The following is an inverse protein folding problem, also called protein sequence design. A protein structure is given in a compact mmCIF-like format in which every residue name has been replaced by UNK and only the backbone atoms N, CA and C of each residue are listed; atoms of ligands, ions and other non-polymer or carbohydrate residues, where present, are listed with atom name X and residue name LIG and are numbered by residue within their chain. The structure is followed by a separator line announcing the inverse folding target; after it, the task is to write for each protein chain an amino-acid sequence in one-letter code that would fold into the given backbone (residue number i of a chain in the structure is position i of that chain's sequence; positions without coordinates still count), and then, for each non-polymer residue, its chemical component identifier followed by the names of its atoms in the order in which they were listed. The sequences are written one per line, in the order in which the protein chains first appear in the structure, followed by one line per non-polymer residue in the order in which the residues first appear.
data_IF_021715665817
#
_entry.id   IF_021715665817
#
_cell.length_a   1.000
_cell.length_b   1.000
_cell.length_c   1.000
_cell.angle_alpha   90.00
_cell.angle_beta   90.00
_cell.angle_gamma   90.00
#
_symmetry.space_group_name_H-M   'P 1'
#
loop_
_entity.id
_entity.type
_entity.pdbx_description
1 polymer ?
#
# COMPACT_ATOMS: atom_id res chain seq x y z
N UNK A 1 -3.95 -23.97 -9.37
CA UNK A 1 -4.34 -23.32 -10.51
C UNK A 1 -4.16 -21.70 -9.90
N UNK A 2 -5.00 -20.76 -9.10
CA UNK A 2 -4.17 -19.44 -8.62
C UNK A 2 -3.58 -19.25 -8.45
N UNK A 3 -2.76 -20.18 -6.94
CA UNK A 3 -1.70 -19.82 -6.24
C UNK A 3 -0.24 -20.27 -7.15
N UNK A 4 -0.46 -20.90 -8.07
CA UNK A 4 0.69 -20.72 -9.50
C UNK A 4 1.06 -19.73 -9.80
N UNK A 5 -0.44 -19.00 -10.57
CA UNK A 5 -0.09 -18.05 -11.42
C UNK A 5 0.36 -16.87 -10.48
N UNK A 6 -0.28 -16.56 -9.21
CA UNK A 6 0.83 -16.05 -8.41
C UNK A 6 2.26 -15.99 -8.06
N UNK A 7 2.66 -17.22 -7.55
CA UNK A 7 4.13 -17.52 -8.07
C UNK A 7 4.98 -17.13 -8.88
N UNK A 8 4.29 -17.56 -9.99
CA UNK A 8 4.92 -16.83 -10.98
C UNK A 8 5.39 -15.57 -11.65
N UNK A 9 4.07 -14.91 -10.67
CA UNK A 9 4.07 -13.33 -10.99
C UNK A 9 5.14 -13.20 -10.25
N UNK A 10 5.20 -13.46 -9.02
CA UNK A 10 6.47 -13.00 -7.73
C UNK A 10 7.65 -13.25 -8.28
N UNK A 11 8.16 -14.60 -9.07
CA UNK A 11 9.29 -15.12 -9.57
C UNK A 11 9.30 -13.53 -10.98
N UNK A 12 8.53 -13.24 -12.09
CA UNK A 12 8.40 -12.57 -13.03
C UNK A 12 8.94 -11.14 -12.51
N UNK A 13 8.02 -10.45 -11.49
CA UNK A 13 9.03 -9.33 -10.81
C UNK A 13 10.23 -9.22 -9.92
N UNK A 14 11.32 -10.26 -10.06
CA UNK A 14 12.24 -10.29 -9.66
C UNK A 14 13.16 -9.95 -11.22
N UNK A 15 12.73 -10.35 -12.04
CA UNK A 15 13.48 -10.21 -13.54
C UNK A 15 13.06 -8.64 -14.04
N UNK A 16 12.02 -7.66 -13.41
CA UNK A 16 11.79 -6.29 -13.76
C UNK A 16 13.08 -5.38 -13.79
N UNK A 17 12.89 -4.59 -15.05
CA UNK A 17 14.51 -3.59 -15.24
C UNK A 17 14.87 -2.72 -14.24
N UNK A 18 13.02 -2.08 -14.67
CA UNK A 18 12.90 -0.48 -13.33
C UNK A 18 12.82 -0.30 -12.00
N UNK A 19 13.55 1.05 -11.56
CA UNK A 19 13.44 1.22 -10.33
C UNK A 19 12.43 1.91 -9.38
N UNK A 20 12.24 2.40 -8.44
CA UNK A 20 11.09 3.30 -8.07
C UNK A 20 11.69 4.85 -8.28
N UNK A 21 11.28 6.08 -8.91
CA UNK A 21 11.96 6.98 -9.11
C UNK A 21 12.23 7.63 -7.54
N UNK A 22 11.47 7.56 -6.61
CA UNK A 22 11.80 7.94 -5.28
C UNK A 22 12.49 6.58 -4.53
N UNK A 23 13.40 6.64 -3.64
CA UNK A 23 13.86 5.78 -2.71
C UNK A 23 12.45 6.13 -1.45
N UNK A 24 12.65 4.74 -0.68
CA UNK A 24 11.63 5.10 0.27
C UNK A 24 12.43 6.11 1.68
N UNK A 25 13.74 6.34 1.53
CA UNK A 25 13.95 6.34 2.49
C UNK A 25 14.33 8.44 2.06
N UNK A 26 14.16 8.21 1.33
CA UNK A 26 14.22 9.64 0.83
C UNK A 26 12.77 10.23 0.29
N UNK A 27 11.71 9.25 0.14
CA UNK A 27 10.33 10.10 -0.01
C UNK A 27 9.84 11.00 1.09
N UNK A 28 10.07 11.07 2.36
CA UNK A 28 9.73 12.05 2.84
C UNK A 28 9.99 13.74 2.73
N UNK A 29 11.31 13.80 2.12
CA UNK A 29 12.17 14.36 1.35
C UNK A 29 11.58 14.92 0.13
N UNK A 30 10.99 13.82 -0.62
CA UNK A 30 10.19 14.42 -1.86
C UNK A 30 9.38 14.94 -1.80
N UNK A 31 8.35 15.08 -1.08
CA UNK A 31 6.98 15.38 -0.54
C UNK A 31 6.47 15.27 0.40
N UNK A 32 6.83 16.33 1.66
CA UNK A 32 6.89 16.17 2.96
C UNK A 32 5.19 16.31 3.24
N UNK A 33 4.69 17.40 2.47
CA UNK A 33 3.20 17.83 2.89
C UNK A 33 2.52 16.61 2.58
N UNK A 34 2.75 15.56 1.00
CA UNK A 34 2.02 14.80 1.21
C UNK A 34 2.24 13.17 1.96
N UNK A 35 3.01 13.37 2.65
CA UNK A 35 3.76 12.21 3.29
C UNK A 35 3.08 12.53 5.01
N UNK A 36 2.99 14.16 5.30
CA UNK A 36 1.99 14.31 6.57
C UNK A 36 0.43 14.26 6.22
N UNK A 37 0.12 14.05 5.01
CA UNK A 37 -1.39 14.16 5.11
C UNK A 37 -1.78 12.54 5.05
N UNK A 38 -0.83 11.48 4.35
CA UNK A 38 -0.53 10.16 4.69
C UNK A 38 -0.73 10.09 5.30
N UNK A 39 0.18 10.09 6.66
CA UNK A 39 0.26 9.89 7.73
C UNK A 39 -0.91 10.27 8.33
N UNK A 40 -1.74 11.58 8.50
CA UNK A 40 -2.65 11.39 8.94
C UNK A 40 -4.17 10.96 8.23
N UNK A 41 -4.70 10.71 7.24
CA UNK A 41 -5.24 10.41 6.30
C UNK A 41 -4.72 9.07 5.35
N UNK A 42 -4.29 8.29 5.90
CA UNK A 42 -3.81 7.39 5.10
C UNK A 42 -5.25 6.67 4.08
N UNK A 43 -5.92 6.35 4.02
CA UNK A 43 -7.15 6.10 3.79
C UNK A 43 -7.12 6.61 2.58
N UNK A 44 -7.57 8.00 2.87
CA UNK A 44 -7.77 9.30 2.02
C UNK A 44 -6.50 9.32 0.81
N UNK A 45 -5.12 9.00 0.97
CA UNK A 45 -4.32 9.28 0.55
C UNK A 45 -3.86 7.84 -0.55
N UNK A 46 -4.75 7.08 -0.07
CA UNK A 46 -4.79 5.79 -0.70
C UNK A 46 -5.75 5.62 -1.59
N UNK A 47 -6.92 6.18 -1.55
CA UNK A 47 -8.00 6.41 -2.20
C UNK A 47 -7.68 7.07 -3.72
N UNK A 48 -6.78 8.38 -3.32
CA UNK A 48 -6.58 9.19 -4.21
C UNK A 48 -5.19 8.75 -5.57
N UNK A 49 -4.83 8.01 -4.71
CA UNK A 49 -3.42 7.23 -5.79
C UNK A 49 -3.76 6.57 -6.12
N UNK A 50 -5.12 5.25 -5.93
CA UNK A 50 -5.77 4.54 -6.65
C UNK A 50 -5.89 4.74 -7.82
N UNK A 51 -7.14 5.96 -7.79
CA UNK A 51 -7.61 6.64 -9.04
C UNK A 51 -6.35 6.90 -9.98
N UNK A 52 -5.18 7.94 -9.06
CA UNK A 52 -4.06 8.40 -10.18
C UNK A 52 -3.46 6.71 -10.99
N UNK A 53 -3.73 6.24 -10.14
CA UNK A 53 -3.08 4.65 -10.40
C UNK A 53 -3.80 4.34 -11.46
N UNK A 54 -4.96 4.32 -11.63
CA UNK A 54 -5.95 4.08 -13.16
C UNK A 54 -6.18 4.98 -13.58
N UNK A 55 -5.79 6.36 -14.08
CA UNK A 55 -5.70 7.20 -15.11
C UNK A 55 -6.87 7.82 -14.90
N UNK A 56 -7.97 7.55 -13.37
CA UNK A 56 -8.69 8.21 -13.08
C UNK A 56 -10.21 7.38 -14.29
N UNK A 57 -9.53 6.56 -14.58
CA UNK A 57 -11.03 5.21 -15.44
C UNK A 57 -10.97 4.17 -14.67
N UNK A 58 -12.11 4.59 -13.99
CA UNK A 58 -12.79 3.51 -13.05
C UNK A 58 -13.14 2.29 -13.68
N UNK A 59 -13.47 2.11 -15.09
CA UNK A 59 -13.53 0.92 -15.92
C UNK A 59 -12.55 -0.02 -15.45
N UNK A 60 -11.65 0.41 -15.15
CA UNK A 60 -10.20 -0.88 -15.13
C UNK A 60 -10.41 -0.92 -13.50
N UNK A 61 -10.86 0.01 -12.90
CA UNK A 61 -10.95 -1.07 -11.38
C UNK A 61 -11.61 -2.42 -11.27
N UNK A 62 -10.39 -2.98 -10.23
CA UNK A 62 -10.63 -4.33 -9.89
C UNK A 62 -10.25 -4.37 -8.10
N UNK A 63 -11.02 -4.93 -7.30
CA UNK A 63 -10.65 -4.58 -5.99
C UNK A 63 -9.67 -5.47 -5.66
N UNK A 64 -8.66 -4.87 -4.34
CA UNK A 64 -7.51 -5.09 -4.36
C UNK A 64 -6.62 -4.91 -5.54
N UNK A 65 -6.78 -5.08 -6.71
CA UNK A 65 -6.26 -5.39 -8.48
C UNK A 65 -6.31 -6.68 -8.34
N UNK A 66 -7.46 -7.19 -7.97
CA UNK A 66 -7.68 -8.67 -7.88
C UNK A 66 -6.52 -9.54 -7.26
N UNK A 67 -6.01 -9.55 -6.15
CA UNK A 67 -4.83 -9.96 -5.46
C UNK A 67 -5.43 -10.49 -4.53
N UNK A 68 -6.69 -10.21 -3.76
CA UNK A 68 -7.62 -10.63 -2.86
C UNK A 68 -8.55 -11.53 -3.52
N UNK A 69 -9.53 -12.81 -2.69
CA UNK A 69 -10.39 -13.65 -3.39
C UNK A 69 -11.39 -13.32 -2.94
N UNK A 70 -11.50 -12.05 -2.56
CA UNK A 70 -12.79 -11.30 -2.58
C UNK A 70 -13.08 -10.32 -4.02
N UNK A 71 -12.22 -10.11 -5.12
CA UNK A 71 -12.10 -9.61 -6.28
C UNK A 71 -12.85 -9.87 -6.93
N UNK A 72 -13.71 -9.07 -7.92
CA UNK A 72 -14.67 -9.81 -8.98
C UNK A 72 -16.08 -10.33 -7.94
N UNK A 73 -15.89 -10.24 -6.67
CA UNK A 73 -17.32 -10.96 -6.26
C UNK A 73 -18.35 -9.39 -5.05
N UNK A 74 -17.66 -8.40 -5.60
CA UNK A 74 -17.86 -6.67 -4.54
C UNK A 74 -18.75 -6.42 -5.96
N UNK A 75 -19.02 -6.42 -6.98
CA UNK A 75 -20.16 -5.45 -7.05
C UNK A 75 -19.26 -4.46 -7.95
N UNK A 76 -17.83 -4.60 -8.08
CA UNK A 76 -17.36 -3.54 -8.51
C UNK A 76 -17.44 -2.78 -10.09
N UNK A 77 -17.85 -3.93 -10.80
CA UNK A 77 -18.46 -2.93 -12.56
C UNK A 77 -19.62 -2.49 -12.17
N UNK A 78 -20.50 -2.25 -11.14
CA UNK A 78 -21.39 -1.96 -11.14
C UNK A 78 -21.38 -0.13 -9.75
N UNK A 79 -20.38 -0.01 -9.12
CA UNK A 79 -20.42 0.96 -8.04
C UNK A 79 -18.66 0.97 -7.75
N UNK A 80 -17.48 1.03 -8.78
CA UNK A 80 -16.51 0.97 -8.77
C UNK A 80 -16.00 2.27 -7.93
N UNK A 81 -16.13 3.18 -7.40
CA UNK A 81 -15.87 4.33 -6.26
C UNK A 81 -15.91 3.59 -4.77
N UNK A 82 -17.37 3.13 -4.47
CA UNK A 82 -17.86 2.69 -3.68
C UNK A 82 -17.13 1.32 -3.16
N UNK A 83 -16.51 0.66 -4.02
CA UNK A 83 -15.69 -0.76 -3.74
C UNK A 83 -14.66 -0.17 -3.09
N UNK A 84 -13.74 0.81 -4.08
CA UNK A 84 -12.56 2.09 -3.73
C UNK A 84 -12.86 2.10 -2.27
N UNK A 85 -13.24 3.04 -1.93
CA UNK A 85 -13.84 3.59 -0.44
C UNK A 85 -13.98 2.09 0.68
N UNK A 86 -14.86 1.22 0.29
CA UNK A 86 -14.59 0.49 1.42
C UNK A 86 -13.33 -0.70 1.09
N UNK A 87 -12.25 -0.82 0.11
CA UNK A 87 -11.41 -1.23 0.00
C UNK A 87 -10.21 -0.44 1.00
N UNK A 88 -10.30 0.59 0.95
CA UNK A 88 -8.92 1.64 1.24
C UNK A 88 -9.52 1.89 3.08
N UNK A 89 -11.26 1.54 3.71
CA UNK A 89 -11.14 1.88 4.48
C UNK A 89 -11.01 0.68 5.42
N UNK A 90 -11.61 -0.69 4.99
CA UNK A 90 -11.82 -2.07 5.27
C UNK A 90 -10.31 -3.07 5.16
N UNK A 91 -9.74 -2.45 3.92
CA UNK A 91 -8.71 -3.23 3.74
C UNK A 91 -7.25 -2.12 3.53
N UNK A 92 -6.77 -1.42 3.95
CA UNK A 92 -6.13 -0.45 3.94
C UNK A 92 -4.92 -0.70 3.25
N UNK A 93 -4.44 -2.00 4.36
CA UNK A 93 -3.43 -2.65 4.01
C UNK A 93 -3.13 -3.38 2.65
N UNK A 94 -4.09 -3.89 2.32
CA UNK A 94 -4.41 -4.64 1.04
C UNK A 94 -4.64 -3.70 -0.17
N UNK A 95 -5.22 -2.60 -0.03
CA UNK A 95 -5.09 -1.56 -1.00
C UNK A 95 -3.79 -0.73 -0.82
N UNK A 96 -3.28 -0.20 -0.27
CA UNK A 96 -1.65 -0.08 -0.02
C UNK A 96 -1.02 -0.81 -1.10
N UNK A 97 -0.81 -2.38 -1.17
CA UNK A 97 -0.25 -3.34 -1.11
C UNK A 97 -0.32 -3.32 -2.21
N UNK A 98 -1.74 -3.78 -2.91
CA UNK A 98 -1.72 -4.15 -4.42
C UNK A 98 -1.79 -2.81 -5.51
N UNK A 99 -2.01 -1.76 -5.18
CA UNK A 99 -1.58 -0.58 -5.59
C UNK A 99 0.57 -0.48 -5.74
N UNK A 100 0.96 -0.64 -4.76
CA UNK A 100 2.27 -1.20 -5.24
C UNK A 100 2.44 -2.13 -6.45
N UNK A 101 1.40 -3.75 -5.78
CA UNK A 101 1.72 -4.36 -7.58
C UNK A 101 0.98 -4.17 -8.93
N UNK A 102 0.04 -3.22 -8.78
CA UNK A 102 -0.46 -3.11 -9.67
C UNK A 102 0.69 -1.77 -10.83
N UNK A 103 1.22 -0.86 -9.76
CA UNK A 103 2.50 0.00 -10.36
C UNK A 103 3.87 -1.06 -10.71
N UNK A 104 4.07 -2.24 -10.05
CA UNK A 104 5.36 -2.88 -10.71
C UNK A 104 4.96 -3.58 -11.78
N UNK A 105 3.67 -4.15 -11.75
CA UNK A 105 3.59 -4.99 -12.87
C UNK A 105 3.01 -4.34 -14.49
N UNK A 106 2.67 -3.26 -13.94
CA UNK A 106 2.25 -1.76 -15.49
C UNK A 106 3.54 -1.54 -15.91
N UNK A 107 5.06 -1.10 -15.07
CA UNK A 107 6.13 -0.34 -15.05
C UNK A 107 7.15 -1.24 -15.13
N UNK A 108 7.18 -2.75 -14.40
CA UNK A 108 8.22 -3.81 -14.69
C UNK A 108 9.13 -2.89 -13.99
N UNK A 109 9.08 -2.38 -12.45
CA UNK A 109 9.42 -1.73 -11.23
C UNK A 109 9.66 -2.83 -10.43
N UNK A 110 11.00 -3.08 -10.15
CA UNK A 110 11.78 -4.09 -9.42
C UNK A 110 11.59 -3.73 -7.90
N UNK A 111 11.23 -4.75 -6.89
CA UNK A 111 11.41 -4.57 -5.36
C UNK A 111 12.75 -4.06 -4.90
N UNK A 112 13.26 -3.31 -4.06
CA UNK A 112 14.62 -3.08 -3.67
C UNK A 112 14.37 -3.92 -2.56
N UNK A 113 16.00 -3.96 -1.78
CA UNK A 113 16.10 -4.61 -1.06
C UNK A 113 15.50 -4.23 0.32
N UNK A 114 16.10 -2.63 0.49
CA UNK A 114 15.01 -1.93 1.41
C UNK A 114 13.70 -2.37 1.51
N UNK A 115 13.06 -2.28 0.35
CA UNK A 115 11.30 -2.23 0.65
C UNK A 115 11.73 -4.12 1.19
N UNK A 116 11.86 -5.09 0.80
CA UNK A 116 11.58 -6.31 1.07
C UNK A 116 12.09 -6.33 3.04
N UNK A 117 13.37 -5.46 3.04
CA UNK A 117 13.64 -5.65 5.06
C UNK A 117 12.23 -4.84 5.86
N UNK A 118 11.51 -3.85 4.90
CA UNK A 118 10.66 -3.11 5.61
C UNK A 118 9.35 -3.90 5.68
N UNK A 119 9.14 -4.47 4.87
CA UNK A 119 7.80 -5.23 4.42
C UNK A 119 8.00 -6.62 5.23
N UNK A 120 8.88 -7.08 5.38
CA UNK A 120 9.58 -8.18 6.61
C UNK A 120 9.19 -7.84 7.93
N UNK A 121 9.80 -6.57 7.96
CA UNK A 121 9.86 -6.31 9.86
C UNK A 121 8.19 -5.42 10.17
N UNK A 122 7.35 -5.02 9.13
CA UNK A 122 6.31 -4.84 9.37
C UNK A 122 5.21 -6.66 9.53
N UNK A 123 5.34 -7.30 8.77
CA UNK A 123 4.84 -8.45 8.70
C UNK A 123 5.37 -9.09 9.85
N UNK A 124 6.93 -8.68 10.61
CA UNK A 124 7.32 -9.76 11.92
C UNK A 124 6.41 -9.10 13.43
N UNK A 125 6.97 -7.71 12.84
CA UNK A 125 5.85 -7.08 14.21
C UNK A 125 4.25 -7.38 14.38
N UNK A 126 3.70 -7.14 13.29
CA UNK A 126 2.14 -7.51 13.27
C UNK A 126 1.89 -9.64 13.60
N UNK A 127 2.66 -10.12 13.43
CA UNK A 127 3.12 -11.78 13.67
C UNK A 127 3.26 -11.99 15.44
N UNK A 128 4.35 -10.95 16.10
CA UNK A 128 4.71 -11.24 17.23
C UNK A 128 3.72 -10.46 18.11
N UNK A 129 2.94 -9.22 17.71
CA UNK A 129 1.76 -8.68 18.69
C UNK A 129 0.33 -9.87 18.69
N UNK A 130 0.46 -10.73 17.17
CA UNK A 130 -0.93 -11.84 17.37
C UNK A 130 -0.35 -12.61 18.49
N UNK A 131 0.68 -13.16 18.43
CA UNK A 131 1.43 -14.42 19.20
C UNK A 131 1.12 -13.94 20.42
N UNK A 132 1.69 -12.96 20.67
CA UNK A 132 2.05 -12.55 22.18
C UNK A 132 0.10 -12.37 23.23
N UNK A 133 -0.70 -11.83 21.92
CA UNK A 133 -2.25 -11.67 22.14
C UNK A 133 -2.80 -12.78 22.61
N UNK A 134 -2.61 -14.31 21.71
CA UNK A 134 -3.02 -15.29 21.85
C UNK A 134 -2.68 -15.89 23.13
N UNK A 135 -1.32 -15.86 23.57
CA UNK A 135 -0.62 -16.57 24.55
C UNK A 135 -1.13 -15.47 25.89
N UNK A 136 -1.44 -14.31 25.53
CA UNK A 136 -2.12 -13.40 27.05
C UNK A 136 -3.37 -14.28 27.10
N UNK A 137 -4.22 -14.72 26.26
CA UNK A 137 -5.47 -15.25 26.28
C UNK A 137 -5.69 -17.01 27.19
N UNK A 138 -4.45 -17.61 26.17
CA UNK A 138 -4.50 -18.94 26.80
C UNK A 138 -3.65 -18.88 28.03
N UNK A 139 -3.11 -18.04 28.69
CA UNK A 139 -2.31 -18.01 30.26
C UNK A 139 -3.14 -17.42 31.19
N UNK A 140 -4.02 -16.13 30.66
CA UNK A 140 -4.25 -15.10 31.68
C UNK A 140 -3.81 -14.47 32.10
N UNK A 141 -2.61 -14.37 31.92
CA UNK A 141 -1.04 -13.10 32.00
C UNK A 141 -1.70 -11.35 31.83
N UNK A 142 -1.85 -11.01 32.49
CA UNK A 142 -1.88 -9.59 32.50
C UNK A 142 -0.31 -8.29 31.83
N UNK A 143 0.25 -9.42 32.12
CA UNK A 143 1.68 -8.27 32.08
C UNK A 143 1.72 -9.04 30.73
N UNK A 144 1.48 -9.97 29.64
CA UNK A 144 1.86 -10.27 28.39
C UNK A 144 0.63 -9.38 27.58
N UNK A 145 -0.31 -9.52 28.54
CA UNK A 145 -1.51 -8.52 27.38
C UNK A 145 -0.88 -7.16 27.33
N UNK A 146 -0.52 -6.11 28.09
CA UNK A 146 0.01 -5.34 27.99
C UNK A 146 1.27 -5.39 27.14
N UNK A 147 2.02 -6.04 27.46
CA UNK A 147 2.88 -6.36 26.37
C UNK A 147 2.61 -6.44 24.72
N UNK A 148 1.55 -6.84 24.75
CA UNK A 148 0.45 -7.17 23.41
C UNK A 148 0.56 -6.24 22.89
N UNK A 149 -0.47 -5.42 23.77
CA UNK A 149 -1.05 -3.96 23.23
C UNK A 149 -0.09 -2.92 23.34
N UNK A 150 0.90 -2.64 23.96
CA UNK A 150 2.13 -1.78 23.41
C UNK A 150 2.79 -2.73 21.90
N UNK A 151 3.09 -3.56 22.02
CA UNK A 151 3.29 -3.83 20.63
C UNK A 151 2.46 -4.17 18.87
N UNK A 152 1.40 -3.91 19.86
CA UNK A 152 0.11 -3.94 18.74
C UNK A 152 0.28 -1.88 18.39
N UNK A 153 0.53 -1.29 19.33
CA UNK A 153 0.69 0.14 19.19
C UNK A 153 1.51 0.65 18.73
N UNK A 154 3.11 -0.24 18.72
CA UNK A 154 4.46 -0.05 17.93
C UNK A 154 4.26 -0.91 15.99
N UNK A 155 3.50 -1.55 16.62
CA UNK A 155 2.66 -2.20 14.63
C UNK A 155 2.55 -1.05 13.79
N UNK A 156 1.32 -0.23 14.79
CA UNK A 156 0.41 0.28 13.70
C UNK A 156 1.19 1.80 13.56
N UNK A 157 1.71 2.20 14.35
CA UNK A 157 2.73 3.39 14.41
C UNK A 157 4.12 3.08 13.03
N UNK A 158 4.28 1.90 12.88
CA UNK A 158 5.73 1.75 12.05
C UNK A 158 4.78 1.42 10.99
N UNK A 159 3.73 0.85 10.58
CA UNK A 159 2.68 0.81 9.56
C UNK A 159 2.02 2.07 8.51
N UNK A 160 1.91 2.87 10.07
CA UNK A 160 1.55 4.33 9.53
C UNK A 160 2.33 4.91 8.50
N UNK A 161 3.35 5.05 9.11
CA UNK A 161 4.76 5.39 8.77
C UNK A 161 5.13 5.35 7.49
N UNK A 162 5.09 4.05 7.52
CA UNK A 162 5.96 3.15 6.22
C UNK A 162 5.03 3.42 5.20
N UNK A 163 3.60 3.41 5.36
CA UNK A 163 2.75 3.05 4.86
C UNK A 163 2.96 4.61 3.73
N UNK A 164 2.94 5.85 4.86
CA UNK A 164 3.14 7.17 3.85
C UNK A 164 3.90 7.15 3.02
N UNK A 165 5.09 7.02 3.42
CA UNK A 165 6.38 6.83 2.61
C UNK A 165 6.19 6.06 1.33
N UNK A 166 6.19 5.21 1.68
CA UNK A 166 5.21 3.74 0.22
C UNK A 166 3.99 4.84 -0.67
N UNK A 167 3.29 5.85 -0.05
CA UNK A 167 2.43 6.30 -0.68
C UNK A 167 2.86 7.52 -1.74
N UNK A 168 3.99 8.23 -1.22
CA UNK A 168 4.60 9.40 -1.75
C UNK A 168 5.66 8.31 -2.48
N UNK A 169 5.91 7.63 -2.29
CA UNK A 169 7.10 7.03 -3.73
C UNK A 169 6.18 6.77 -5.04
N UNK A 170 4.64 5.81 -4.48
CA UNK A 170 3.42 5.89 -5.51
C UNK A 170 3.45 7.36 -6.18
N UNK A 171 3.50 8.06 -5.75
CA UNK A 171 2.70 9.63 -6.07
C UNK A 171 3.99 9.95 -6.86
N UNK A 172 5.48 10.18 -6.31
CA UNK A 172 6.53 10.43 -7.37
C UNK A 172 6.68 9.76 -8.86
N UNK A 173 6.23 8.91 -8.35
CA UNK A 173 6.47 7.75 -9.32
C UNK A 173 5.39 8.10 -10.32
N UNK A 174 3.75 7.92 -10.06
CA UNK A 174 3.09 8.40 -11.30
C UNK A 174 3.48 9.58 -12.14
N UNK A 175 3.80 10.40 -10.75
CA UNK A 175 3.63 11.81 -11.19
C UNK A 175 5.37 12.13 -12.42
N UNK A 176 6.34 11.75 -12.21
CA UNK A 176 7.32 11.62 -12.77
C UNK A 176 6.64 10.82 -14.82
N UNK A 177 6.27 9.96 -14.38
CA UNK A 177 5.28 9.22 -15.44
C UNK A 177 4.13 9.55 -16.50
N UNK A 178 3.31 10.47 -15.74
CA UNK A 178 2.29 11.54 -16.30
C UNK A 178 3.23 12.43 -17.00
N UNK A 179 3.81 13.31 -16.45
CA UNK A 179 5.04 14.21 -16.99
C UNK A 179 5.49 13.88 -18.38
N UNK A 180 6.01 12.95 -18.78
CA UNK A 180 7.18 12.01 -19.39
C UNK A 180 5.88 11.48 -20.63
N UNK A 181 4.73 11.44 -20.89
CA UNK A 181 3.83 11.05 -21.65
C UNK A 181 2.48 12.04 -22.55
N UNK A 182 3.15 13.34 -21.96
CA UNK A 182 1.75 14.80 -22.59
C UNK A 182 1.02 14.39 -21.88
N UNK A 183 0.36 13.71 -20.65
CA UNK A 183 -1.12 13.36 -20.15
C UNK A 183 -1.32 13.59 -19.41
N UNK A 184 -1.81 15.07 -19.28
CA UNK A 184 -2.26 16.33 -18.61
C UNK A 184 -1.86 17.00 -17.21
N UNK A 185 -1.29 17.62 -17.08
CA UNK A 185 -1.33 18.12 -15.68
C UNK A 185 -2.39 18.49 -14.77
N UNK A 186 -2.68 17.10 -14.35
CA UNK A 186 -4.14 16.82 -13.56
C UNK A 186 -3.80 18.15 -11.81
N UNK A 187 -4.30 18.81 -11.56
CA UNK A 187 -3.89 19.91 -10.61
C UNK A 187 -2.88 19.23 -9.25
N UNK A 188 -2.20 19.65 -9.53
CA UNK A 188 -1.40 19.15 -7.96
C UNK A 188 -2.14 19.60 -7.22
N UNK A 189 -2.02 18.78 -6.14
CA UNK A 189 -2.79 18.88 -4.44
C UNK A 189 -1.78 20.00 -4.06
N UNK A 190 -1.98 21.48 -4.59
CA UNK A 190 -1.34 21.93 -3.63
C UNK A 190 -1.92 22.09 -2.58
N UNK A 191 -1.67 21.52 -1.13
CA UNK A 191 -1.62 21.56 0.39
C UNK A 191 -0.47 23.23 0.10
N UNK A 192 -1.81 23.68 -0.20
CA UNK A 192 -1.14 25.53 0.66
C UNK A 192 -2.16 25.33 1.77
N UNK A 193 -0.64 25.16 2.73
CA UNK A 193 -0.97 26.00 3.94
C UNK A 193 -1.53 27.52 4.12
#
# INVERSE_FOLDING_TARGET
MALQIRAEKMELRQHYRNVWHTDLTGAISADFPYCCFAGLCGPCASYMLRKRALYNDMSRYTCCAGFMPCSGRCGESRCPEICLCTEVLCCFANSVASTRFLLQDEFNIQTTQCDNCIIAFMFCLQQLACICSLVACLTGSEEIEDASQCLSCLSDMVYCTVCACMQVQYLSTINYILMNQEVMPFPFISVSL
#
